data_IF_884770384017
#
_entry.id   IF_884770384017
#
_cell.length_a   1.000
_cell.length_b   1.000
_cell.length_c   1.000
_cell.angle_alpha   90.00
_cell.angle_beta   90.00
_cell.angle_gamma   90.00
#
_symmetry.space_group_name_H-M   'P 1'
#
loop_
_entity.id
_entity.type
_entity.pdbx_description
1 polymer ?
#
# COMPACT_ATOMS: atom_id res chain seq x y z
N UNK A 1 -45.05 32.72 -42.87
CA UNK A 1 -44.57 31.70 -43.27
C UNK A 1 -42.96 31.74 -43.29
N UNK A 2 -42.60 33.12 -43.14
CA UNK A 2 -41.19 33.01 -42.90
C UNK A 2 -40.42 32.82 -40.91
N UNK A 3 -41.06 32.92 -40.52
CA UNK A 3 -40.98 32.30 -38.79
C UNK A 3 -40.84 30.72 -38.08
N UNK A 4 -41.34 30.41 -39.22
CA UNK A 4 -41.34 29.06 -38.81
C UNK A 4 -40.38 28.17 -39.44
N UNK A 5 -39.63 28.48 -40.34
CA UNK A 5 -38.23 28.34 -40.69
C UNK A 5 -36.82 28.29 -40.00
N UNK A 6 -37.06 29.62 -39.45
CA UNK A 6 -36.11 29.86 -38.38
C UNK A 6 -35.94 28.86 -36.74
N UNK A 7 -37.22 28.48 -36.44
CA UNK A 7 -37.21 27.66 -35.65
C UNK A 7 -37.18 26.16 -35.88
N UNK A 8 -37.35 25.67 -36.95
CA UNK A 8 -36.86 24.35 -37.61
C UNK A 8 -35.38 24.51 -37.54
N UNK A 9 -34.07 25.26 -37.42
CA UNK A 9 -33.12 25.36 -38.03
C UNK A 9 -32.51 25.43 -36.65
N UNK A 10 -32.93 26.31 -35.53
CA UNK A 10 -33.20 26.27 -33.93
C UNK A 10 -33.14 25.16 -33.42
N UNK A 11 -33.77 24.27 -33.80
CA UNK A 11 -34.14 22.61 -32.99
C UNK A 11 -32.66 22.00 -33.68
N UNK A 12 -32.38 21.93 -34.63
CA UNK A 12 -30.93 20.65 -35.70
C UNK A 12 -29.99 21.04 -34.86
N UNK A 13 -29.72 22.43 -34.33
CA UNK A 13 -28.38 22.37 -33.85
C UNK A 13 -28.31 22.04 -32.29
N UNK A 14 -29.06 21.71 -31.62
CA UNK A 14 -29.14 21.10 -30.27
C UNK A 14 -29.23 19.82 -30.25
N UNK A 15 -29.03 18.53 -31.12
CA UNK A 15 -29.06 17.47 -30.98
C UNK A 15 -27.75 17.20 -31.92
N UNK A 16 -26.30 17.57 -32.01
CA UNK A 16 -25.63 16.87 -31.54
C UNK A 16 -25.25 16.11 -30.07
N UNK A 17 -26.01 15.11 -29.84
CA UNK A 17 -25.79 14.30 -28.96
C UNK A 17 -24.32 13.76 -28.95
N UNK A 18 -23.20 14.53 -27.92
CA UNK A 18 -22.18 13.71 -27.39
C UNK A 18 -22.53 12.55 -27.37
N UNK A 19 -22.27 11.30 -28.55
CA UNK A 19 -21.64 10.47 -28.55
C UNK A 19 -20.83 10.52 -28.23
N UNK A 20 -20.68 9.55 -26.12
CA UNK A 20 -19.71 9.44 -25.32
C UNK A 20 -18.78 8.68 -26.52
N UNK A 21 -17.41 8.77 -27.48
CA UNK A 21 -17.06 7.62 -27.53
C UNK A 21 -16.50 6.90 -26.88
N UNK A 22 -17.26 5.54 -26.34
CA UNK A 22 -16.86 4.57 -25.72
C UNK A 22 -15.22 3.83 -25.74
N UNK A 23 -14.30 4.41 -26.30
CA UNK A 23 -13.09 3.59 -25.63
C UNK A 23 -13.23 2.70 -24.97
N UNK A 24 -13.85 2.09 -24.61
CA UNK A 24 -13.15 1.06 -23.38
C UNK A 24 -12.10 1.11 -23.18
N UNK A 25 -11.73 2.01 -22.22
CA UNK A 25 -10.24 2.16 -22.06
C UNK A 25 -10.31 0.54 -21.22
N UNK A 26 -9.49 -0.13 -21.98
CA UNK A 26 -9.26 -1.11 -20.43
C UNK A 26 -8.15 -0.95 -19.85
N UNK A 27 -8.33 -1.13 -18.64
CA UNK A 27 -7.08 -0.64 -17.79
C UNK A 27 -6.00 -1.72 -17.95
N UNK A 28 -5.36 -1.68 -18.63
CA UNK A 28 -4.16 -2.93 -18.74
C UNK A 28 -3.20 -2.70 -17.86
N UNK A 29 -3.92 -2.54 -16.93
CA UNK A 29 -2.61 -2.05 -15.19
C UNK A 29 -2.14 -3.47 -14.61
N UNK A 30 -3.11 -4.34 -14.51
CA UNK A 30 -2.74 -6.18 -13.78
C UNK A 30 -2.48 -6.64 -14.91
N UNK A 31 -1.62 -7.89 -14.26
CA UNK A 31 -1.09 -9.23 -15.68
C UNK A 31 -1.38 -10.04 -14.69
N UNK A 32 -1.92 -10.19 -13.38
CA UNK A 32 -2.28 -11.22 -12.26
C UNK A 32 -3.36 -11.06 -11.69
N UNK A 33 -3.86 -11.93 -10.32
CA UNK A 33 -4.49 -11.48 -9.91
C UNK A 33 -4.87 -10.59 -8.70
N UNK A 34 -5.47 -10.07 -8.86
CA UNK A 34 -5.29 -8.80 -7.02
C UNK A 34 -5.72 -9.72 -6.09
N UNK A 35 -4.55 -9.87 -5.14
CA UNK A 35 -4.49 -10.34 -4.20
C UNK A 35 -5.33 -9.42 -2.92
N UNK A 36 -4.96 -8.37 -3.54
CA UNK A 36 -5.69 -7.10 -1.86
C UNK A 36 -5.78 -6.01 -2.68
N UNK A 37 -6.46 -5.06 -2.26
CA UNK A 37 -6.65 -3.72 -2.05
C UNK A 37 -6.49 -2.65 -0.67
N UNK A 38 -6.21 -1.26 -0.55
CA UNK A 38 -6.20 -0.94 0.40
C UNK A 38 -6.01 0.83 -0.23
N UNK A 39 -6.93 1.55 0.37
CA UNK A 39 -7.81 2.98 -0.05
C UNK A 39 -6.33 3.74 1.55
N UNK A 40 -6.63 4.87 0.91
CA UNK A 40 -5.29 5.53 1.39
C UNK A 40 -6.28 6.60 2.34
N UNK A 41 -6.15 7.46 3.34
CA UNK A 41 -6.92 8.14 4.77
C UNK A 41 -7.57 8.89 3.95
N UNK A 42 -7.18 8.95 2.85
CA UNK A 42 -8.12 10.88 2.46
C UNK A 42 -9.10 10.29 1.11
N UNK A 43 -8.89 8.78 1.01
CA UNK A 43 -9.53 8.52 -0.15
C UNK A 43 -9.48 9.03 -1.87
N UNK A 44 -7.66 9.83 -1.47
CA UNK A 44 -7.14 10.01 -3.19
C UNK A 44 -6.78 8.90 -3.82
N UNK A 45 -6.38 8.07 -3.30
CA UNK A 45 -5.60 6.91 -4.19
C UNK A 45 -5.85 5.74 -3.50
N UNK A 46 -5.48 4.37 -4.39
CA UNK A 46 -6.10 3.11 -4.25
C UNK A 46 -4.58 1.99 -4.17
N UNK A 47 -4.47 1.48 -3.60
CA UNK A 47 -3.51 0.57 -4.21
C UNK A 47 -3.69 -0.70 -4.10
N UNK A 48 -3.09 -1.52 -4.84
CA UNK A 48 -3.43 -2.65 -5.39
C UNK A 48 -2.59 -4.25 -5.79
N UNK A 49 -2.67 -5.21 -4.76
CA UNK A 49 -1.45 -6.04 -4.65
C UNK A 49 -1.46 -7.02 -5.80
N UNK A 50 -0.88 -7.28 -6.57
CA UNK A 50 -0.39 -8.63 -7.45
C UNK A 50 0.31 -9.51 -6.62
N UNK A 51 0.49 -10.19 -7.47
CA UNK A 51 1.85 -11.65 -7.23
C UNK A 51 3.35 -10.86 -6.94
N UNK A 52 3.88 -9.86 -7.59
CA UNK A 52 4.81 -9.54 -7.38
C UNK A 52 5.00 -7.93 -7.69
N UNK A 53 3.95 -7.67 -7.51
CA UNK A 53 4.35 -5.71 -7.59
C UNK A 53 2.72 -5.27 -6.44
N UNK A 54 2.77 -3.68 -6.22
CA UNK A 54 2.02 -3.22 -6.07
C UNK A 54 1.50 -1.73 -6.94
N UNK A 55 0.50 -1.72 -7.34
CA UNK A 55 0.23 -0.43 -8.35
C UNK A 55 -0.70 0.57 -7.37
N UNK A 56 -0.94 1.96 -7.57
CA UNK A 56 -0.94 2.87 -7.11
C UNK A 56 -2.04 3.55 -8.44
N UNK A 57 -3.06 4.15 -7.63
CA UNK A 57 -3.85 5.04 -9.30
C UNK A 57 -4.30 6.04 -8.46
N UNK A 58 -4.46 7.08 -8.83
CA UNK A 58 -5.59 8.47 -8.61
C UNK A 58 -6.81 7.65 -8.41
N UNK A 59 -8.00 7.74 -7.52
CA UNK A 59 -9.15 7.32 -7.37
C UNK A 59 -9.93 7.76 -8.32
N UNK A 60 -10.22 9.15 -8.05
CA UNK A 60 -11.05 9.88 -9.10
C UNK A 60 -10.92 9.61 -10.79
N UNK A 61 -9.63 9.13 -11.29
CA UNK A 61 -9.52 9.59 -12.68
C UNK A 61 -8.93 8.41 -13.25
N UNK A 62 -8.70 7.29 -12.28
CA UNK A 62 -8.50 5.62 -12.88
C UNK A 62 -6.81 6.02 -13.02
N UNK A 63 -6.08 7.03 -12.78
CA UNK A 63 -4.76 7.09 -13.63
C UNK A 63 -3.85 6.23 -12.88
N UNK A 64 -3.30 5.42 -13.39
CA UNK A 64 -2.02 4.90 -12.74
C UNK A 64 -1.16 6.05 -12.40
N UNK A 65 -0.97 5.84 -11.09
CA UNK A 65 0.81 6.78 -10.57
C UNK A 65 2.06 5.64 -10.68
N UNK A 66 1.89 4.82 -9.70
CA UNK A 66 3.10 4.29 -9.73
C UNK A 66 3.21 2.58 -9.55
N UNK A 67 4.11 2.11 -10.25
CA UNK A 67 4.50 0.39 -9.41
C UNK A 67 4.89 -0.05 -8.59
N UNK A 68 4.82 -0.57 -7.85
CA UNK A 68 6.46 -0.71 -6.46
C UNK A 68 6.38 -2.45 -6.97
N UNK A 69 8.01 -2.49 -7.63
CA UNK A 69 8.19 -3.34 -7.68
C UNK A 69 8.83 -4.34 -6.62
N UNK A 70 7.98 -5.72 -6.33
CA UNK A 70 8.31 -6.83 -5.36
C UNK A 70 8.60 -8.24 -6.41
N UNK A 71 9.49 -7.57 -7.57
CA UNK A 71 9.94 -9.02 -7.96
C UNK A 71 11.03 -9.88 -7.33
N UNK A 72 10.73 -11.09 -7.31
CA UNK A 72 11.37 -11.94 -5.58
C UNK A 72 10.72 -12.38 -4.84
N UNK A 73 9.60 -11.29 -3.97
CA UNK A 73 8.99 -11.49 -3.07
C UNK A 73 8.33 -13.12 -2.75
N UNK A 74 8.59 -13.84 -2.01
CA UNK A 74 8.17 -14.78 -1.45
C UNK A 74 6.97 -14.98 -0.31
N UNK A 75 5.81 -15.38 -0.90
CA UNK A 75 4.46 -15.35 -0.49
C UNK A 75 4.42 -13.72 0.92
N UNK A 76 3.75 -12.57 -0.15
CA UNK A 76 3.46 -11.64 0.43
C UNK A 76 2.03 -11.59 1.46
N UNK A 77 2.73 -11.93 2.92
CA UNK A 77 1.77 -11.45 4.09
C UNK A 77 0.88 -10.86 4.23
N UNK A 78 1.25 -9.45 4.16
CA UNK A 78 0.76 -7.85 4.60
C UNK A 78 1.38 -7.14 3.65
N UNK A 79 0.17 -5.80 3.45
CA UNK A 79 1.24 -4.32 2.62
C UNK A 79 -0.36 -3.37 3.33
N UNK A 80 0.49 -2.01 4.09
CA UNK A 80 -0.59 -1.25 4.83
C UNK A 80 0.82 0.12 4.54
N UNK A 81 0.00 1.41 4.29
CA UNK A 81 0.50 2.67 4.70
C UNK A 81 0.77 3.14 5.90
N UNK A 82 1.79 4.39 5.83
CA UNK A 82 2.03 4.99 6.95
C UNK A 82 0.50 5.75 6.92
N UNK A 83 0.21 6.21 8.11
CA UNK A 83 -0.90 7.68 8.54
C UNK A 83 -1.08 8.70 7.76
N UNK A 84 0.13 9.02 7.41
CA UNK A 84 0.38 10.11 6.38
C UNK A 84 0.12 9.82 4.97
N UNK A 85 0.15 8.24 4.68
CA UNK A 85 0.08 7.70 3.04
C UNK A 85 1.43 7.96 2.12
N UNK A 86 2.23 8.71 3.07
CA UNK A 86 3.66 8.77 2.00
C UNK A 86 4.50 7.66 2.16
N UNK A 87 4.17 6.90 3.00
CA UNK A 87 5.08 5.31 2.80
C UNK A 87 4.33 4.18 2.56
N UNK A 88 4.64 2.76 1.95
CA UNK A 88 4.18 2.04 1.97
C UNK A 88 5.12 0.73 2.35
N UNK A 89 4.84 -0.08 3.02
CA UNK A 89 5.04 -1.53 3.42
C UNK A 89 4.12 -2.61 2.83
N UNK A 90 5.81 -3.40 2.23
CA UNK A 90 5.25 -4.57 2.22
C UNK A 90 5.90 -5.83 2.60
N UNK A 91 5.35 -6.47 2.99
CA UNK A 91 6.00 -7.91 3.87
C UNK A 91 5.56 -9.16 3.45
N UNK A 92 6.48 -9.72 2.97
CA UNK A 92 6.96 -11.14 2.38
C UNK A 92 8.11 -12.03 3.10
N UNK A 93 7.87 -13.53 2.83
CA UNK A 93 8.92 -14.11 3.75
C UNK A 93 10.17 -14.34 3.57
N UNK A 94 10.47 -13.85 2.67
CA UNK A 94 12.14 -13.22 2.28
C UNK A 94 12.36 -11.75 2.29
N UNK A 95 11.64 -11.00 2.78
CA UNK A 95 11.85 -9.47 2.89
C UNK A 95 10.92 -8.78 2.86
N UNK A 96 11.04 -7.73 3.47
CA UNK A 96 9.75 -6.65 4.24
C UNK A 96 10.46 -5.25 3.06
N UNK A 97 9.91 -4.47 2.29
CA UNK A 97 10.13 -2.98 1.59
C UNK A 97 9.18 -2.02 1.68
N UNK A 98 9.96 -0.86 1.91
CA UNK A 98 9.22 -0.07 2.10
C UNK A 98 9.83 0.88 0.93
N UNK A 99 8.62 1.40 0.36
CA UNK A 99 8.55 2.40 -0.79
C UNK A 99 7.59 3.81 -0.31
N UNK A 100 8.14 4.48 -0.80
CA UNK A 100 7.65 6.54 -0.99
C UNK A 100 6.44 6.22 -2.36
N UNK A 101 5.51 6.66 -1.61
CA UNK A 101 4.44 7.43 -2.66
C UNK A 101 4.21 8.36 -3.23
N UNK A 102 5.48 8.85 -2.84
CA UNK A 102 5.61 10.15 -3.39
C UNK A 102 6.42 10.31 -4.60
N UNK A 103 7.24 9.05 -4.80
CA UNK A 103 7.74 9.53 -5.66
C UNK A 103 8.06 7.79 -6.96
N UNK A 104 7.51 6.90 -5.47
CA UNK A 104 7.09 5.33 -6.21
C UNK A 104 8.72 4.81 -5.95
N UNK A 105 9.60 5.34 -5.02
CA UNK A 105 10.88 4.57 -4.65
C UNK A 105 11.12 3.51 -3.50
N UNK A 106 11.72 2.33 -3.64
CA UNK A 106 11.83 1.39 -2.41
C UNK A 106 12.86 2.86 -1.64
N UNK A 107 12.35 2.99 -0.35
CA UNK A 107 13.36 3.70 0.28
C UNK A 107 14.03 2.80 1.48
N UNK A 108 13.66 1.69 1.71
CA UNK A 108 14.42 0.75 2.40
C UNK A 108 13.57 -0.36 2.15
N UNK A 109 14.24 -1.33 2.19
CA UNK A 109 14.68 -2.90 2.51
C UNK A 109 15.29 -3.82 3.49
N UNK A 110 14.80 -5.07 3.75
CA UNK A 110 14.80 -5.76 4.94
C UNK A 110 15.16 -7.33 4.44
N UNK A 111 16.23 -8.44 4.53
CA UNK A 111 16.11 -9.28 3.74
C UNK A 111 16.43 -10.40 5.02
N UNK A 112 17.07 -10.16 6.12
CA UNK A 112 17.67 -10.83 7.34
C UNK A 112 16.16 -11.21 8.14
N UNK A 113 16.19 -12.96 7.77
CA UNK A 113 14.97 -13.86 8.42
C UNK A 113 14.05 -13.55 8.26
N UNK A 114 12.70 -14.28 8.69
CA UNK A 114 11.17 -14.14 8.16
C UNK A 114 10.84 -13.27 9.15
N UNK A 115 10.18 -11.93 8.19
CA UNK A 115 9.16 -10.96 8.80
C UNK A 115 8.29 -11.17 8.94
N UNK A 116 7.58 -11.20 10.13
CA UNK A 116 6.33 -11.84 9.95
C UNK A 116 5.09 -10.78 10.24
N UNK A 117 5.35 -9.55 10.58
CA UNK A 117 4.53 -8.46 10.78
C UNK A 117 5.52 -7.39 10.41
N UNK A 118 4.81 -6.19 10.11
CA UNK A 118 5.54 -4.76 10.14
C UNK A 118 4.60 -3.73 10.10
N UNK A 119 5.12 -2.77 11.17
CA UNK A 119 4.07 -1.63 11.11
C UNK A 119 4.28 -0.09 11.58
N UNK A 120 3.63 0.63 10.87
CA UNK A 120 4.69 1.85 11.34
C UNK A 120 4.34 2.53 12.40
N UNK A 121 5.06 3.41 12.83
CA UNK A 121 4.96 4.61 14.31
C UNK A 121 3.02 5.45 13.95
N UNK A 122 2.78 6.21 14.73
CA UNK A 122 2.00 7.09 14.54
C UNK A 122 1.98 8.04 13.41
N UNK A 123 3.37 8.38 13.92
CA UNK A 123 3.96 9.69 12.54
C UNK A 123 5.03 9.31 11.56
N UNK A 124 4.71 7.83 11.58
CA UNK A 124 5.54 7.27 10.09
C UNK A 124 6.99 7.27 10.39
N UNK A 125 7.62 7.81 11.46
CA UNK A 125 8.98 8.25 11.28
C UNK A 125 10.02 6.54 11.62
N UNK A 126 9.04 6.06 12.54
CA UNK A 126 10.09 4.57 12.55
C UNK A 126 8.80 3.32 12.39
N UNK A 127 9.27 1.89 12.02
CA UNK A 127 8.91 0.79 11.53
C UNK A 127 9.30 -0.21 12.94
N UNK A 128 8.11 -0.78 13.14
CA UNK A 128 8.33 -2.29 13.75
C UNK A 128 8.64 -3.61 13.44
N UNK A 129 9.05 -4.13 13.34
CA UNK A 129 9.02 -5.46 12.99
C UNK A 129 9.45 -6.46 13.78
N UNK A 130 8.40 -7.46 13.39
CA UNK A 130 8.72 -8.97 14.11
C UNK A 130 9.33 -10.03 13.03
N UNK A 131 10.56 -10.64 13.52
CA UNK A 131 10.69 -12.18 12.57
C UNK A 131 10.56 -13.09 13.46
N UNK A 132 10.14 -14.19 12.86
CA UNK A 132 10.21 -15.47 13.77
C UNK A 132 11.65 -16.36 12.73
N UNK A 133 13.03 -16.39 13.73
CA UNK A 133 13.53 -17.75 13.37
C UNK A 133 13.61 -19.07 14.15
N UNK A 134 12.58 -20.23 13.76
CA UNK A 134 12.27 -21.17 14.51
C UNK A 134 12.13 -21.15 15.67
N UNK A 135 12.88 -20.99 16.59
CA UNK A 135 12.44 -20.91 18.21
C UNK A 135 13.24 -19.19 18.71
N UNK A 136 13.07 -18.24 17.93
CA UNK A 136 13.41 -17.12 18.65
C UNK A 136 12.73 -16.42 17.82
N UNK A 137 11.68 -15.26 18.38
CA UNK A 137 10.91 -14.32 17.71
C UNK A 137 12.07 -12.99 18.51
N UNK A 138 11.89 -11.93 17.57
CA UNK A 138 13.09 -10.54 17.33
C UNK A 138 11.79 -9.86 17.32
N UNK A 139 12.03 -8.74 18.28
CA UNK A 139 11.21 -7.47 17.74
C UNK A 139 12.14 -6.33 17.86
N UNK A 140 12.13 -5.88 16.62
CA UNK A 140 12.76 -5.09 15.93
C UNK A 140 12.35 -3.41 15.69
N UNK A 141 12.77 -2.29 15.92
CA UNK A 141 12.75 -0.82 15.78
C UNK A 141 13.63 -0.88 14.57
N UNK A 142 13.16 -0.39 13.47
CA UNK A 142 13.84 0.40 12.17
C UNK A 142 13.71 1.91 12.18
N UNK A 143 14.45 2.89 12.36
CA UNK A 143 14.58 4.66 12.24
C UNK A 143 14.43 4.72 10.87
N UNK A 144 13.02 5.09 10.28
CA UNK A 144 13.24 5.86 8.98
C UNK A 144 14.02 6.62 8.41
N UNK A 145 14.64 8.05 8.98
CA UNK A 145 15.03 8.53 8.61
C UNK A 145 16.53 7.85 8.12
N UNK A 146 17.52 7.48 9.72
CA UNK A 146 18.72 7.06 9.29
C UNK A 146 18.51 5.70 9.08
N UNK A 147 17.53 4.91 8.60
CA UNK A 147 17.69 3.28 8.17
C UNK A 147 18.27 2.46 9.24
N UNK A 148 18.20 2.76 10.76
CA UNK A 148 19.04 2.03 11.42
C UNK A 148 18.26 1.23 12.14
N UNK A 149 18.61 -0.48 12.05
CA UNK A 149 17.59 -0.91 13.31
C UNK A 149 18.03 -1.63 14.25
N UNK A 150 17.53 -1.97 15.29
CA UNK A 150 17.78 -1.48 16.68
C UNK A 150 16.87 -2.90 17.11
N UNK A 151 17.40 -3.81 17.54
CA UNK A 151 16.60 -4.80 18.32
C UNK A 151 16.14 -4.23 19.95
N UNK A 152 14.80 -4.65 20.11
CA UNK A 152 14.45 -4.24 21.26
C UNK A 152 13.96 -5.06 22.13
N UNK A 153 13.78 -6.46 22.02
CA UNK A 153 13.30 -7.35 22.89
C UNK A 153 13.78 -9.13 21.56
N UNK A 154 14.45 -9.29 22.58
CA UNK A 154 14.52 -11.34 21.79
C UNK A 154 13.61 -12.00 22.57
N UNK A 155 13.04 -12.64 21.97
CA UNK A 155 11.53 -13.47 22.72
C UNK A 155 11.33 -15.02 22.06
N UNK A 156 11.43 -15.92 23.26
CA UNK A 156 11.38 -16.98 23.01
C UNK A 156 9.96 -17.56 23.29
N UNK A 157 10.15 -19.03 22.12
CA UNK A 157 8.36 -19.89 22.44
C UNK A 157 8.09 -19.67 23.61
N UNK A 158 7.96 -19.63 25.02
CA UNK A 158 7.73 -19.33 25.84
C UNK A 158 7.23 -17.89 26.86
N UNK A 159 7.76 -16.82 25.52
CA UNK A 159 7.82 -15.54 26.06
C UNK A 159 6.00 -14.87 25.98
N UNK A 160 5.11 -15.26 27.11
CA UNK A 160 3.59 -15.06 26.77
C UNK A 160 3.51 -13.67 26.58
N UNK A 161 4.52 -12.65 26.75
CA UNK A 161 4.45 -11.10 26.11
C UNK A 161 4.82 -10.64 25.10
N UNK A 162 5.40 -11.76 24.08
CA UNK A 162 5.31 -11.34 23.27
C UNK A 162 4.61 -12.19 21.81
N UNK A 163 3.76 -13.27 22.45
CA UNK A 163 2.64 -13.48 21.58
C UNK A 163 1.48 -12.65 21.52
N UNK A 164 1.75 -11.49 22.16
CA UNK A 164 0.69 -10.07 21.80
C UNK A 164 1.83 -8.89 21.38
N UNK A 165 3.23 -9.80 21.22
CA UNK A 165 4.34 -8.69 20.20
C UNK A 165 3.58 -8.79 18.37
N UNK A 166 3.23 -10.41 17.94
CA UNK A 166 2.74 -10.81 16.70
C UNK A 166 1.09 -10.22 16.56
N UNK A 167 0.53 -9.49 17.43
CA UNK A 167 -0.33 -8.69 17.17
C UNK A 167 0.30 -7.26 17.28
N UNK A 168 0.92 -6.19 16.10
CA UNK A 168 1.24 -5.35 15.89
C UNK A 168 0.11 -4.20 16.11
N UNK A 169 -1.04 -4.41 16.00
CA UNK A 169 -2.36 -3.59 15.86
C UNK A 169 -2.88 -3.49 17.55
N UNK A 170 -1.90 -3.75 18.68
CA UNK A 170 -1.96 -3.55 19.69
C UNK A 170 -0.73 -2.47 20.22
N UNK A 171 0.33 -2.22 19.80
CA UNK A 171 0.95 -1.29 19.66
C UNK A 171 0.34 0.35 19.32
N UNK A 172 -0.12 0.37 21.08
CA UNK A 172 -1.05 2.36 20.43
C UNK A 172 0.04 2.91 21.59
N UNK A 173 0.59 3.70 20.67
CA UNK A 173 1.81 4.68 21.27
C UNK A 173 2.62 3.99 21.73
N UNK A 174 3.80 3.71 21.78
CA UNK A 174 5.21 3.59 22.21
C UNK A 174 4.72 2.98 23.62
N UNK A 175 3.43 1.87 24.00
CA UNK A 175 4.02 1.60 25.03
C UNK A 175 3.42 0.01 24.74
N UNK A 176 4.09 -0.97 25.36
CA UNK A 176 3.51 -2.40 25.05
C UNK A 176 2.44 -2.63 26.18
N UNK A 177 1.46 -2.74 25.79
CA UNK A 177 -0.20 -3.27 26.65
C UNK A 177 0.96 -4.77 26.92
N UNK A 178 0.71 -4.76 28.82
CA UNK A 178 0.69 -5.27 29.28
C UNK A 178 0.05 -6.14 29.51
#
# INVERSE_FOLDING_TARGET
MKNLVVLLYLCFITFAGSAQTNGIVVPMGHSSSIKSFILDNQQKYVYGLELNRVIMWELRTGRQLYTFDLSGAENISDFSLSSDGNKLVVVSKNFTSVFSTLDGKEIYRVSEGIVTNAIFSEDGSKLYLTNSEFFREGFYEVDMQTKTQKLIKNCTADDKNCAIAGDVSKLNGNEWLV
#
